data_IF_847377449494
#
_entry.id   IF_847377449494
#
_cell.length_a   1.000
_cell.length_b   1.000
_cell.length_c   1.000
_cell.angle_alpha   90.00
_cell.angle_beta   90.00
_cell.angle_gamma   90.00
#
_symmetry.space_group_name_H-M   'P 1'
#
loop_
_entity.id
_entity.type
_entity.pdbx_description
1 polymer ?
#
# COMPACT_ATOMS: atom_id res chain seq x y z
N UNK A 1 -21.69 76.77 5.76
CA UNK A 1 -20.34 76.56 6.15
C UNK A 1 -20.54 75.48 7.46
N UNK A 2 -20.45 74.13 6.88
CA UNK A 2 -19.61 73.20 6.93
C UNK A 2 -18.60 72.67 7.88
N UNK A 3 -18.10 71.64 8.02
CA UNK A 3 -18.50 69.86 8.04
C UNK A 3 -17.53 69.44 8.69
N UNK A 4 -18.01 68.40 9.09
CA UNK A 4 -16.98 67.63 10.22
C UNK A 4 -17.21 66.63 10.69
N UNK A 5 -18.63 65.02 10.77
CA UNK A 5 -18.01 64.28 11.39
C UNK A 5 -17.28 63.08 11.13
N UNK A 6 -16.72 62.92 12.55
CA UNK A 6 -15.45 61.75 12.13
C UNK A 6 -15.81 60.74 12.29
N UNK A 7 -15.38 59.93 11.32
CA UNK A 7 -16.22 58.73 11.36
C UNK A 7 -14.47 57.80 11.48
N UNK A 8 -14.28 57.24 12.83
CA UNK A 8 -13.37 56.63 12.77
C UNK A 8 -13.44 54.67 12.56
N UNK A 9 -12.58 54.60 11.71
CA UNK A 9 -12.82 53.49 10.91
C UNK A 9 -11.55 52.56 11.94
N UNK A 10 -11.71 51.62 12.37
CA UNK A 10 -10.86 50.59 12.67
C UNK A 10 -10.36 49.18 11.74
N UNK A 11 -9.20 49.38 11.70
CA UNK A 11 -8.65 48.75 10.71
C UNK A 11 -7.92 47.48 11.62
N UNK A 12 -8.97 46.41 11.05
CA UNK A 12 -8.28 44.77 11.85
C UNK A 12 -7.32 44.20 11.38
N UNK A 13 -6.55 43.80 11.68
CA UNK A 13 -4.71 43.19 11.39
C UNK A 13 -5.27 42.35 10.50
N UNK A 14 -4.81 42.70 9.07
CA UNK A 14 -4.32 41.81 7.76
C UNK A 14 -3.61 40.82 8.70
N UNK A 15 -4.27 39.80 8.41
CA UNK A 15 -3.75 38.32 8.50
C UNK A 15 -2.44 38.37 7.04
N UNK A 16 -1.55 38.60 6.88
CA UNK A 16 -0.65 38.09 5.70
C UNK A 16 -1.02 36.63 5.60
N UNK A 17 -1.81 36.25 4.60
CA UNK A 17 -1.70 35.03 4.04
C UNK A 17 -0.03 34.15 4.43
N UNK A 18 0.18 33.22 4.73
CA UNK A 18 1.54 32.24 4.52
C UNK A 18 1.53 32.22 3.34
N UNK A 19 2.12 32.51 2.20
CA UNK A 19 2.24 32.66 0.94
C UNK A 19 3.18 31.60 0.92
N UNK A 20 2.59 29.98 0.98
CA UNK A 20 3.16 28.58 0.99
C UNK A 20 3.70 28.92 -0.54
N UNK A 21 4.62 29.13 -0.47
CA UNK A 21 5.71 29.20 -1.52
C UNK A 21 5.58 27.47 -2.05
N UNK A 22 5.05 26.94 -3.13
CA UNK A 22 4.65 25.62 -3.24
C UNK A 22 6.04 25.48 -4.13
N UNK A 23 6.95 25.59 -3.83
CA UNK A 23 8.20 25.07 -4.62
C UNK A 23 7.74 23.93 -5.06
N UNK A 24 7.65 23.85 -6.44
CA UNK A 24 7.86 22.90 -7.49
C UNK A 24 8.40 21.28 -7.40
N UNK A 25 8.65 20.86 -6.26
CA UNK A 25 9.61 19.85 -5.93
C UNK A 25 8.68 18.51 -6.59
N UNK A 26 8.93 18.11 -7.93
CA UNK A 26 8.98 17.08 -9.04
C UNK A 26 9.29 15.57 -8.08
N UNK A 27 8.13 15.22 -7.98
CA UNK A 27 8.07 13.80 -7.78
C UNK A 27 8.16 13.32 -5.87
N UNK A 28 8.48 14.28 -4.72
CA UNK A 28 7.91 13.65 -3.71
C UNK A 28 6.86 12.96 -3.16
N UNK A 29 6.31 12.38 -3.45
CA UNK A 29 4.86 11.58 -2.84
C UNK A 29 4.97 11.78 -1.30
N UNK A 30 4.24 12.56 -1.01
CA UNK A 30 4.25 12.46 0.60
C UNK A 30 2.69 11.68 0.78
N UNK A 31 2.79 10.29 1.59
CA UNK A 31 1.32 9.57 2.47
C UNK A 31 0.90 10.29 3.10
N UNK A 32 -0.71 10.94 2.92
CA UNK A 32 -1.11 11.38 4.10
C UNK A 32 -0.97 10.91 5.54
N UNK A 33 0.28 10.30 5.97
CA UNK A 33 0.36 9.40 6.99
C UNK A 33 1.88 9.00 7.02
N UNK A 34 3.04 9.86 6.93
CA UNK A 34 4.26 9.64 7.18
C UNK A 34 5.23 9.24 6.10
N UNK A 35 6.39 10.16 5.87
CA UNK A 35 7.87 10.02 5.39
C UNK A 35 8.30 8.87 4.44
N UNK A 36 7.27 8.26 4.02
CA UNK A 36 7.90 7.56 2.73
C UNK A 36 8.12 8.63 1.99
N UNK A 37 9.31 9.07 1.50
CA UNK A 37 9.84 10.04 0.18
C UNK A 37 10.18 8.96 -0.65
N UNK A 38 9.50 8.88 -1.57
CA UNK A 38 10.39 7.98 -2.45
C UNK A 38 10.67 9.02 -3.51
N UNK A 39 12.50 8.78 -3.24
CA UNK A 39 13.27 9.69 -3.64
C UNK A 39 13.16 9.34 -5.58
N UNK A 40 12.83 9.77 -6.44
CA UNK A 40 12.75 9.49 -7.83
C UNK A 40 14.29 9.95 -8.36
N UNK A 41 15.66 9.57 -8.44
CA UNK A 41 16.54 9.83 -8.80
C UNK A 41 16.06 9.70 -10.63
N UNK A 42 15.39 10.99 -10.76
CA UNK A 42 15.64 11.51 -12.57
C UNK A 42 17.46 11.37 -13.18
N UNK A 43 17.49 9.83 -13.90
CA UNK A 43 18.02 10.37 -14.70
C UNK A 43 17.97 10.98 -15.82
N UNK A 44 18.84 11.90 -15.97
CA UNK A 44 18.57 13.49 -16.81
C UNK A 44 18.61 13.02 -18.27
N UNK A 45 17.36 12.36 -18.78
CA UNK A 45 17.20 12.43 -20.00
C UNK A 45 15.66 13.28 -20.14
N UNK A 46 16.20 13.86 -20.28
CA UNK A 46 14.92 15.33 -20.41
C UNK A 46 14.15 14.85 -21.95
N UNK A 47 13.14 14.35 -21.96
CA UNK A 47 12.25 14.35 -23.05
C UNK A 47 10.66 13.30 -23.25
N UNK A 48 10.50 12.95 -21.95
CA UNK A 48 9.05 12.67 -21.88
C UNK A 48 8.41 12.60 -20.31
N UNK A 49 7.77 13.76 -20.21
CA UNK A 49 7.33 14.02 -19.23
C UNK A 49 5.97 13.86 -19.66
N UNK A 50 5.31 12.85 -19.76
CA UNK A 50 3.46 12.59 -19.29
C UNK A 50 2.94 12.59 -17.90
N UNK A 51 3.18 14.00 -17.68
CA UNK A 51 2.64 14.28 -16.04
C UNK A 51 1.47 13.80 -15.88
N UNK A 52 1.90 12.74 -15.69
CA UNK A 52 0.45 11.74 -14.16
C UNK A 52 -0.08 12.50 -13.28
N UNK A 53 -0.88 13.53 -13.56
CA UNK A 53 -1.18 14.36 -11.95
C UNK A 53 -1.94 13.57 -11.29
N UNK A 54 -1.57 13.42 -9.87
CA UNK A 54 -2.08 12.70 -8.87
C UNK A 54 -3.39 13.19 -7.97
N UNK A 55 -3.80 14.69 -8.79
CA UNK A 55 -5.20 15.14 -8.37
C UNK A 55 -6.11 14.26 -8.38
N UNK A 56 -6.40 13.41 -9.20
CA UNK A 56 -7.34 12.84 -9.56
C UNK A 56 -7.36 11.19 -8.56
N UNK A 57 -6.59 11.68 -7.46
CA UNK A 57 -6.14 9.80 -6.42
C UNK A 57 -6.61 10.41 -5.09
N UNK A 58 -6.52 11.61 -4.98
CA UNK A 58 -7.54 11.96 -3.90
C UNK A 58 -9.10 12.15 -4.53
N UNK A 59 -9.35 11.63 -5.24
CA UNK A 59 -10.87 11.67 -5.31
C UNK A 59 -11.74 11.84 -4.14
N UNK A 60 -12.69 12.99 -4.18
CA UNK A 60 -13.25 13.37 -2.92
C UNK A 60 -14.02 12.53 -2.37
N UNK A 61 -14.28 12.32 -1.09
CA UNK A 61 -15.46 12.03 -0.69
C UNK A 61 -16.53 12.32 -0.61
N UNK A 62 -16.55 12.79 -1.85
CA UNK A 62 -18.01 13.17 -2.24
C UNK A 62 -18.70 12.33 -2.77
N UNK A 63 -18.68 10.94 -2.19
CA UNK A 63 -19.67 9.98 -2.92
C UNK A 63 -20.96 9.72 -1.79
N UNK A 64 -20.24 9.95 -0.36
CA UNK A 64 -20.99 9.94 1.21
C UNK A 64 -22.03 10.49 0.55
N UNK A 65 -22.30 11.46 0.65
CA UNK A 65 -23.30 12.63 0.07
C UNK A 65 -24.63 12.68 -0.89
N UNK A 66 -23.75 11.90 -2.35
CA UNK A 66 -24.68 11.54 -3.35
C UNK A 66 -25.15 10.23 -2.90
N UNK A 67 -24.74 9.45 -2.16
CA UNK A 67 -25.49 8.26 -1.80
C UNK A 67 -26.85 8.34 -0.90
N UNK A 68 -26.40 9.61 -0.05
CA UNK A 68 -27.46 9.82 0.90
C UNK A 68 -28.78 10.68 0.05
N UNK A 69 -28.89 11.25 -0.77
CA UNK A 69 -29.78 12.20 -1.69
C UNK A 69 -30.19 11.08 -2.87
N UNK A 70 -30.13 9.96 -2.85
CA UNK A 70 -30.87 9.27 -4.09
C UNK A 70 -32.11 8.18 -3.32
N UNK A 71 -33.25 8.43 -4.17
CA UNK A 71 -34.30 7.99 -3.52
C UNK A 71 -34.16 6.19 -3.59
N UNK A 72 -33.62 5.78 -1.87
CA UNK A 72 -33.77 4.34 -1.45
C UNK A 72 -34.71 3.81 -1.98
N UNK A 73 -34.38 2.29 -2.99
CA UNK A 73 -35.10 1.54 -3.26
C UNK A 73 -35.10 0.69 -1.85
N UNK A 74 -35.82 -0.18 -1.40
CA UNK A 74 -36.39 -0.82 -0.41
C UNK A 74 -34.99 -2.25 -0.13
N UNK A 75 -34.97 -2.74 -1.70
CA UNK A 75 -33.85 -3.19 -2.32
C UNK A 75 -32.48 -2.99 -2.20
N UNK A 76 -32.38 -1.55 -2.24
CA UNK A 76 -30.78 -1.22 -2.06
C UNK A 76 -30.83 -0.88 -0.74
N UNK A 77 -31.67 -0.38 -0.03
CA UNK A 77 -32.04 -0.11 1.40
C UNK A 77 -30.99 -1.85 2.12
N UNK A 78 -32.06 -2.57 2.07
CA UNK A 78 -31.30 -4.05 2.51
C UNK A 78 -30.02 -4.21 2.55
N UNK A 79 -29.72 -4.51 0.72
CA UNK A 79 -28.10 -4.46 0.23
C UNK A 79 -26.79 -3.56 1.54
N UNK A 80 -27.35 -1.98 1.61
CA UNK A 80 -26.58 -1.50 2.20
C UNK A 80 -26.71 -1.80 3.87
N UNK A 81 -27.65 -2.16 4.19
CA UNK A 81 -27.62 -2.55 5.76
C UNK A 81 -26.92 -3.98 6.09
N UNK A 82 -27.10 -4.89 4.80
CA UNK A 82 -26.11 -6.04 4.77
C UNK A 82 -24.82 -5.71 4.54
N UNK A 83 -24.51 -5.34 3.91
CA UNK A 83 -22.85 -4.56 3.94
C UNK A 83 -22.20 -4.39 5.39
N UNK A 84 -23.12 -3.96 5.57
CA UNK A 84 -22.58 -2.81 7.25
C UNK A 84 -22.22 -3.94 8.19
N UNK A 85 -23.27 -5.10 8.54
CA UNK A 85 -23.24 -6.43 9.15
C UNK A 85 -22.23 -7.13 8.76
N UNK A 86 -21.88 -7.22 7.70
CA UNK A 86 -20.96 -7.95 7.22
C UNK A 86 -20.08 -7.67 7.27
N UNK A 87 -19.04 -6.12 7.30
CA UNK A 87 -18.38 -5.41 7.17
C UNK A 87 -17.07 -5.74 8.53
N UNK A 88 -17.74 -6.02 9.36
CA UNK A 88 -16.25 -6.17 11.07
C UNK A 88 -16.02 -7.67 10.74
N UNK A 89 -17.22 -8.55 10.25
CA UNK A 89 -16.71 -9.93 9.99
C UNK A 89 -15.33 -9.89 8.74
N UNK A 90 -15.95 -9.06 7.68
CA UNK A 90 -14.55 -9.28 6.45
C UNK A 90 -13.54 -8.65 7.00
N UNK A 91 -13.72 -7.16 8.31
CA UNK A 91 -12.33 -6.96 8.59
C UNK A 91 -11.78 -7.70 9.48
N UNK A 92 -12.46 -8.52 10.52
CA UNK A 92 -11.66 -9.78 11.02
C UNK A 92 -10.99 -10.82 10.31
N UNK A 93 -11.49 -11.62 9.36
CA UNK A 93 -11.28 -11.77 8.18
C UNK A 93 -10.07 -11.58 7.45
N UNK A 94 -9.83 -10.26 7.16
CA UNK A 94 -8.81 -9.94 6.78
C UNK A 94 -7.92 -9.99 7.69
N UNK A 95 -7.82 -9.71 8.44
CA UNK A 95 -7.14 -9.39 9.59
C UNK A 95 -6.17 -10.46 10.31
N UNK A 96 -7.47 -11.63 10.05
CA UNK A 96 -6.67 -13.45 10.34
C UNK A 96 -6.20 -13.82 9.00
N UNK A 97 -6.37 -13.53 8.24
CA UNK A 97 -5.95 -13.76 6.71
C UNK A 97 -4.23 -13.29 6.63
N UNK A 98 -4.32 -11.96 7.21
CA UNK A 98 -3.10 -11.38 7.05
C UNK A 98 -2.26 -12.13 7.77
N UNK A 99 -2.64 -12.87 9.49
CA UNK A 99 -1.60 -12.97 10.56
C UNK A 99 -1.45 -14.66 9.86
N UNK A 100 -2.70 -15.62 9.88
CA UNK A 100 -3.00 -16.75 9.69
C UNK A 100 -2.25 -17.53 8.15
N UNK A 101 -2.77 -16.77 7.06
CA UNK A 101 -2.21 -17.44 5.79
C UNK A 101 -2.68 -16.48 4.93
N UNK A 102 -0.89 -15.63 4.79
CA UNK A 102 -1.20 -14.33 3.76
C UNK A 102 -1.62 -15.07 2.13
N UNK A 103 -1.22 -16.09 2.39
CA UNK A 103 -1.95 -16.53 0.85
C UNK A 103 -3.14 -16.62 0.18
N UNK A 104 -4.00 -16.16 1.16
CA UNK A 104 -5.79 -15.96 0.93
C UNK A 104 -6.13 -14.38 0.81
N UNK A 105 -5.02 -13.95 1.06
CA UNK A 105 -5.22 -12.02 1.08
C UNK A 105 -5.77 -11.74 -0.04
N UNK A 106 -5.21 -12.00 -0.81
CA UNK A 106 -5.89 -11.30 -2.03
C UNK A 106 -7.34 -11.94 -2.73
N UNK A 107 -7.50 -12.95 -2.42
CA UNK A 107 -9.07 -13.45 -2.49
C UNK A 107 -10.15 -12.69 -1.28
N UNK A 108 -9.60 -12.57 0.30
CA UNK A 108 -10.58 -12.32 0.55
C UNK A 108 -10.54 -10.59 0.79
N UNK A 109 -9.24 -10.06 0.11
CA UNK A 109 -9.16 -8.53 0.06
C UNK A 109 -10.82 -8.22 -0.75
N UNK A 110 -9.94 -8.27 -2.32
CA UNK A 110 -10.48 -7.64 -3.42
C UNK A 110 -11.43 -8.75 -3.81
N UNK A 111 -11.50 -9.89 -3.93
CA UNK A 111 -12.76 -10.63 -4.62
C UNK A 111 -14.24 -10.72 -3.61
N UNK A 112 -14.58 -9.78 -2.37
CA UNK A 112 -15.30 -9.74 -2.35
C UNK A 112 -16.35 -8.36 -2.07
N UNK A 113 -15.72 -6.90 -3.12
CA UNK A 113 -16.58 -6.29 -3.61
C UNK A 113 -16.21 -4.75 -2.32
N UNK A 114 -15.70 -5.40 -1.12
CA UNK A 114 -15.95 -4.46 -0.56
C UNK A 114 -14.24 -3.35 -1.06
N UNK A 115 -13.65 -3.78 -1.52
CA UNK A 115 -12.22 -2.87 -2.12
C UNK A 115 -12.29 -2.59 -3.53
N UNK A 116 -11.73 -1.98 -4.52
CA UNK A 116 -11.58 -1.53 -5.61
C UNK A 116 -10.37 -2.71 -5.88
N UNK A 117 -10.44 -3.39 -7.11
CA UNK A 117 -9.31 -4.08 -7.54
C UNK A 117 -7.75 -3.08 -8.03
N UNK A 118 -7.46 -3.01 -6.93
CA UNK A 118 -5.83 -2.45 -6.60
C UNK A 118 -4.51 -3.35 -7.42
N UNK A 119 -4.00 -2.68 -8.38
CA UNK A 119 -3.26 -3.53 -8.39
C UNK A 119 -1.26 -2.47 -8.14
N UNK A 120 -0.48 -3.68 -8.38
CA UNK A 120 0.69 -2.65 -8.27
C UNK A 120 1.13 -2.03 -7.08
N UNK A 121 2.20 -0.94 -7.11
CA UNK A 121 2.43 0.35 -5.70
C UNK A 121 0.99 0.99 -5.17
N UNK A 122 0.14 0.72 -5.63
CA UNK A 122 -1.20 1.33 -4.82
C UNK A 122 -1.64 0.23 -3.90
N UNK A 123 -1.53 -1.15 -4.33
CA UNK A 123 -1.67 -1.95 -3.51
C UNK A 123 -0.77 -2.45 -2.21
N UNK A 124 0.43 -2.01 -2.32
CA UNK A 124 1.45 -2.15 -1.34
C UNK A 124 1.07 -0.80 -0.64
N UNK A 125 0.62 0.41 -0.78
CA UNK A 125 0.16 1.87 -0.02
C UNK A 125 -0.74 1.23 0.66
N UNK A 126 -1.90 0.99 -0.07
CA UNK A 126 -2.88 0.32 0.43
C UNK A 126 -2.49 -0.35 1.75
N UNK A 127 -1.98 -1.73 1.69
CA UNK A 127 -1.61 -2.24 2.83
C UNK A 127 -0.46 -1.53 4.16
N UNK A 128 0.11 -0.93 3.66
CA UNK A 128 0.96 0.12 4.44
C UNK A 128 -0.09 1.01 5.36
N UNK A 129 -1.07 1.23 5.04
CA UNK A 129 -1.84 2.21 5.91
C UNK A 129 -3.05 2.02 6.33
N UNK A 130 -3.64 0.67 6.02
CA UNK A 130 -4.91 0.56 6.48
C UNK A 130 -4.71 -1.17 6.95
N UNK A 131 -3.12 -2.12 6.59
CA UNK A 131 -2.97 -3.60 6.64
C UNK A 131 -3.04 -3.59 8.40
N UNK A 132 -2.32 -2.44 9.00
CA UNK A 132 -2.04 -2.46 10.78
C UNK A 132 -3.69 -2.92 11.89
N UNK A 133 -4.48 -1.99 10.86
CA UNK A 133 -5.80 -1.78 11.45
C UNK A 133 -6.99 -2.91 11.38
N UNK A 134 -6.80 -3.91 10.60
CA UNK A 134 -7.30 -4.78 10.43
C UNK A 134 -6.36 -5.92 10.86
N UNK A 135 -5.13 -6.28 11.46
CA UNK A 135 -4.89 -6.92 12.37
C UNK A 135 -5.18 -6.70 13.79
N UNK A 136 -5.23 -5.82 14.31
CA UNK A 136 -5.98 -4.69 15.91
C UNK A 136 -6.76 -5.62 15.40
N UNK A 137 -7.96 -4.89 15.16
CA UNK A 137 -9.14 -5.89 14.63
C UNK A 137 -9.03 -7.36 14.91
N UNK A 138 -8.79 -7.92 14.42
CA UNK A 138 -8.25 -9.57 14.61
C UNK A 138 -8.09 -10.02 15.72
N UNK A 139 -7.18 -9.09 16.71
CA UNK A 139 -5.77 -9.35 18.15
C UNK A 139 -7.34 -9.15 18.43
N UNK A 140 -7.85 -8.18 18.93
CA UNK A 140 -8.93 -7.74 19.69
C UNK A 140 -10.01 -8.62 20.01
N UNK A 141 -10.49 -9.44 18.60
CA UNK A 141 -11.61 -10.52 18.82
C UNK A 141 -10.90 -11.72 19.34
N UNK A 142 -9.64 -11.51 19.32
CA UNK A 142 -8.63 -12.51 19.80
C UNK A 142 -8.80 -12.69 21.02
N UNK A 143 -8.35 -11.54 21.79
CA UNK A 143 -8.31 -11.22 23.30
C UNK A 143 -9.91 -10.79 23.62
N UNK A 144 -10.92 -10.40 23.44
CA UNK A 144 -12.30 -10.82 23.77
C UNK A 144 -12.53 -12.40 24.34
N UNK A 145 -12.01 -13.03 22.97
CA UNK A 145 -12.63 -14.80 23.52
C UNK A 145 -11.40 -15.09 24.72
N UNK A 146 -10.73 -15.17 25.00
CA UNK A 146 -9.75 -14.80 26.25
C UNK A 146 -10.28 -14.13 27.29
N UNK A 147 -10.71 -13.49 27.19
CA UNK A 147 -11.63 -12.91 28.27
C UNK A 147 -12.57 -13.30 28.68
N UNK A 148 -13.43 -13.74 27.64
CA UNK A 148 -15.13 -14.31 27.74
C UNK A 148 -14.39 -15.83 27.95
N UNK A 149 -14.02 -16.79 27.63
CA UNK A 149 -13.22 -17.74 28.20
C UNK A 149 -12.04 -18.43 28.13
N UNK A 150 -11.41 -18.35 29.03
CA UNK A 150 -9.91 -18.40 29.25
C UNK A 150 -9.35 -19.28 28.98
N UNK A 151 -9.67 -21.03 29.39
CA UNK A 151 -9.65 -21.48 28.93
C UNK A 151 -9.50 -22.57 27.55
N UNK A 152 -10.61 -21.80 26.47
CA UNK A 152 -10.24 -21.80 24.92
C UNK A 152 -9.36 -20.76 24.78
N UNK A 153 -10.09 -19.50 24.83
CA UNK A 153 -8.43 -18.33 24.28
C UNK A 153 -7.35 -18.54 24.53
N UNK A 154 -6.58 -19.53 25.50
CA UNK A 154 -5.24 -19.65 25.28
C UNK A 154 -5.22 -20.91 24.77
N UNK A 155 -6.01 -21.75 24.37
CA UNK A 155 -6.00 -22.98 22.93
C UNK A 155 -5.46 -21.85 21.68
N UNK A 156 -6.35 -20.72 21.36
CA UNK A 156 -6.50 -20.21 20.31
C UNK A 156 -5.29 -19.14 19.90
N UNK A 157 -5.02 -18.55 21.02
CA UNK A 157 -3.83 -17.58 21.39
C UNK A 157 -2.19 -18.59 20.83
N UNK A 158 -2.62 -19.75 21.44
CA UNK A 158 -1.63 -21.09 20.96
C UNK A 158 -1.56 -21.13 19.69
N UNK A 159 -2.88 -21.53 19.48
CA UNK A 159 -2.87 -21.69 17.90
C UNK A 159 -2.24 -20.79 16.72
N UNK A 160 -2.86 -20.07 16.87
CA UNK A 160 -2.70 -18.49 16.56
C UNK A 160 -1.35 -17.85 16.17
N UNK A 161 -0.54 -18.01 17.43
CA UNK A 161 0.86 -17.87 17.36
C UNK A 161 1.63 -18.91 17.14
N UNK A 162 1.47 -20.21 17.08
CA UNK A 162 2.11 -21.23 16.53
C UNK A 162 1.81 -21.52 15.06
N UNK A 163 0.70 -21.39 14.14
CA UNK A 163 0.42 -21.44 12.81
C UNK A 163 0.52 -20.04 12.36
N UNK A 164 1.02 -18.59 12.76
CA UNK A 164 1.40 -17.57 12.57
C UNK A 164 3.18 -17.91 12.67
N UNK A 165 3.54 -18.31 13.16
CA UNK A 165 4.84 -18.49 13.42
C UNK A 165 5.41 -19.13 12.58
N UNK A 166 4.68 -20.39 12.48
CA UNK A 166 5.28 -21.60 10.91
C UNK A 166 5.20 -20.67 9.96
N UNK A 167 4.36 -20.23 9.36
CA UNK A 167 3.39 -19.06 8.17
C UNK A 167 4.94 -18.41 7.62
N UNK A 168 5.11 -17.24 8.70
CA UNK A 168 5.92 -16.16 9.08
C UNK A 168 7.57 -16.47 8.64
N UNK A 169 7.87 -17.92 9.22
CA UNK A 169 9.35 -18.22 9.68
C UNK A 169 9.50 -18.86 7.89
N UNK A 170 8.23 -19.56 7.22
CA UNK A 170 9.12 -20.25 6.02
C UNK A 170 9.04 -19.60 5.01
N UNK A 171 7.95 -18.31 4.61
CA UNK A 171 7.96 -17.23 3.64
C UNK A 171 9.21 -16.02 4.16
N UNK A 172 9.76 -16.17 5.24
CA UNK A 172 10.81 -15.48 5.60
C UNK A 172 12.08 -16.15 4.92
N UNK A 173 12.14 -17.27 4.64
CA UNK A 173 13.44 -17.76 4.70
C UNK A 173 13.14 -18.71 3.05
N UNK A 174 12.33 -18.65 2.56
CA UNK A 174 11.78 -19.00 1.13
C UNK A 174 12.25 -17.02 0.27
N UNK A 175 11.56 -16.19 0.71
CA UNK A 175 11.17 -15.17 0.15
C UNK A 175 12.80 -14.14 0.23
N UNK A 176 12.94 -14.15 1.31
CA UNK A 176 14.62 -13.94 1.66
C UNK A 176 16.19 -14.32 0.92
N UNK A 177 15.43 -14.85 -0.20
CA UNK A 177 16.30 -15.67 -0.95
C UNK A 177 15.96 -15.43 -2.55
N UNK A 178 15.04 -14.74 -2.67
CA UNK A 178 14.42 -14.44 -3.71
C UNK A 178 14.30 -12.40 -3.60
N UNK A 179 15.71 -12.01 -3.47
CA UNK A 179 15.99 -10.83 -4.18
C UNK A 179 15.98 -10.23 -5.75
N UNK A 180 14.64 -9.69 -5.48
CA UNK A 180 14.53 -8.85 -7.03
C UNK A 180 12.53 -9.15 -7.22
N UNK A 181 12.19 -9.30 -6.59
CA UNK A 181 10.37 -9.29 -6.72
C UNK A 181 9.79 -8.28 -6.32
N UNK A 182 9.42 -7.60 -7.73
CA UNK A 182 8.87 -6.17 -7.57
C UNK A 182 7.67 -6.13 -6.86
N UNK A 183 7.40 -4.72 -5.39
CA UNK A 183 6.84 -4.35 -4.84
C UNK A 183 5.20 -4.18 -5.35
N UNK A 184 4.53 -4.68 -4.77
CA UNK A 184 3.32 -4.99 -4.84
C UNK A 184 2.21 -5.44 -5.84
N UNK A 185 2.94 -6.68 -6.51
CA UNK A 185 3.02 -7.96 -7.41
C UNK A 185 2.31 -9.07 -6.24
N UNK A 186 3.49 -8.83 -5.18
CA UNK A 186 2.80 -10.01 -3.84
C UNK A 186 2.38 -9.31 -2.71
N UNK A 187 1.05 -9.55 -2.63
CA UNK A 187 0.70 -9.01 -1.02
C UNK A 187 1.28 -9.16 0.46
N UNK A 188 1.80 -10.45 0.01
CA UNK A 188 2.54 -11.38 1.10
C UNK A 188 3.80 -10.41 1.65
N UNK A 189 4.30 -10.55 0.13
CA UNK A 189 5.68 -9.16 0.79
C UNK A 189 5.51 -8.17 1.34
N UNK A 190 4.39 -7.38 0.99
CA UNK A 190 3.72 -5.80 0.94
C UNK A 190 3.28 -5.87 2.60
N UNK A 191 2.58 -6.54 2.89
CA UNK A 191 2.63 -6.82 4.34
C UNK A 191 3.35 -6.91 5.20
N UNK A 192 4.41 -7.87 4.26
CA UNK A 192 5.60 -8.34 5.65
C UNK A 192 6.53 -7.18 5.64
N UNK A 193 6.92 -6.35 4.12
CA UNK A 193 7.55 -5.40 4.69
C UNK A 193 6.77 -3.80 5.72
N UNK A 194 5.32 -4.05 5.09
CA UNK A 194 4.61 -3.75 6.93
C UNK A 194 5.05 -3.69 8.23
N UNK A 195 4.61 -4.87 7.82
CA UNK A 195 4.92 -5.67 9.57
C UNK A 195 6.68 -5.00 9.78
N UNK A 196 7.29 -5.50 9.31
CA UNK A 196 8.57 -5.71 9.83
C UNK A 196 9.43 -4.04 9.70
N UNK A 197 8.69 -3.00 8.31
CA UNK A 197 9.92 -1.89 8.67
C UNK A 197 9.01 -0.74 8.76
N UNK A 198 7.86 -1.11 8.77
CA UNK A 198 6.82 0.18 9.26
C UNK A 198 6.26 -0.32 10.49
N UNK A 199 5.63 -1.07 10.99
CA UNK A 199 4.79 -1.19 12.47
C UNK A 199 5.89 -1.58 13.21
N UNK A 200 6.91 -2.23 12.70
CA UNK A 200 7.85 -2.58 14.43
C UNK A 200 9.05 -1.80 14.51
N UNK A 201 9.55 -1.13 13.25
CA UNK A 201 10.66 -0.32 13.78
C UNK A 201 10.58 0.71 14.06
N UNK A 202 9.57 1.20 14.42
CA UNK A 202 8.97 3.06 14.45
C UNK A 202 9.26 4.06 12.91
N UNK A 203 8.53 4.73 13.51
CA UNK A 203 8.34 5.63 12.37
C UNK A 203 10.13 6.91 11.81
N UNK A 204 11.02 6.00 12.23
CA UNK A 204 12.19 6.68 11.87
C UNK A 204 13.43 5.74 11.08
N UNK A 205 12.45 4.78 10.30
CA UNK A 205 13.37 3.92 9.55
C UNK A 205 12.46 4.05 7.87
N UNK A 206 13.39 5.38 7.38
CA UNK A 206 12.65 6.05 5.85
C UNK A 206 13.12 4.38 4.72
N UNK A 207 12.20 4.40 4.62
CA UNK A 207 12.52 3.06 3.27
C UNK A 207 12.87 3.53 1.70
N UNK A 208 14.08 3.56 1.74
CA UNK A 208 14.43 3.81 -0.06
C UNK A 208 13.85 2.77 -0.66
N UNK A 209 13.35 3.16 -2.08
CA UNK A 209 12.76 2.59 -3.20
C UNK A 209 13.22 3.07 -4.38
N UNK A 210 13.65 2.46 -5.29
CA UNK A 210 14.17 2.47 -6.66
C UNK A 210 13.26 1.44 -7.58
N UNK A 211 12.89 2.94 -8.59
CA UNK A 211 12.12 2.62 -9.75
C UNK A 211 12.83 1.90 -10.39
N UNK A 212 12.57 0.27 -11.28
CA UNK A 212 13.09 -0.64 -12.34
C UNK A 212 12.02 -0.49 -13.38
N UNK A 213 12.58 -0.81 -14.55
CA UNK A 213 11.83 -0.83 -15.82
C UNK A 213 10.62 -2.27 -14.96
N UNK A 214 9.23 -1.65 -14.90
CA UNK A 214 8.48 -3.15 -14.42
C UNK A 214 8.10 -2.82 -13.05
N UNK A 215 8.78 -1.55 -11.85
CA UNK A 215 8.09 -1.62 -10.82
C UNK A 215 8.96 -0.83 -10.08
N UNK A 216 8.27 -1.43 -8.43
CA UNK A 216 9.38 -0.58 -7.56
C UNK A 216 10.44 -1.76 -6.54
N UNK A 217 11.84 -1.86 -6.48
CA UNK A 217 12.28 -2.57 -6.20
C UNK A 217 13.35 -1.74 -4.42
N UNK A 218 12.91 -2.47 -3.76
CA UNK A 218 13.93 -2.19 -2.44
C UNK A 218 15.06 -1.67 -2.22
N UNK A 219 15.78 -0.96 -2.00
CA UNK A 219 17.27 -0.75 -1.99
C UNK A 219 17.54 -0.57 -0.55
N UNK A 220 18.06 -2.08 0.10
CA UNK A 220 18.52 -1.88 0.94
C UNK A 220 20.18 -1.02 1.29
N UNK A 221 19.76 0.27 2.34
CA UNK A 221 21.42 0.73 2.43
C UNK A 221 22.19 0.23 2.86
N UNK A 222 22.61 -0.25 2.13
CA UNK A 222 23.99 -0.75 2.28
C UNK A 222 24.82 0.09 3.20
N UNK A 223 25.06 0.08 4.90
CA UNK A 223 25.34 0.81 5.68
C UNK A 223 27.16 0.80 5.20
N UNK A 224 26.97 2.16 4.81
CA UNK A 224 28.24 2.70 4.05
C UNK A 224 29.02 2.80 5.10
N UNK A 225 30.04 1.79 5.42
CA UNK A 225 31.21 1.91 6.56
C UNK A 225 32.10 2.49 5.90
N UNK A 226 32.37 3.73 6.78
CA UNK A 226 33.02 4.56 6.06
C UNK A 226 34.21 4.73 5.82
N UNK A 227 34.92 3.58 5.26
CA UNK A 227 35.79 3.17 4.47
C UNK A 227 35.94 4.50 3.79
N UNK A 228 36.51 5.46 3.40
CA UNK A 228 36.72 6.65 2.41
C UNK A 228 37.94 5.62 1.96
N UNK A 229 37.31 5.06 0.63
CA UNK A 229 38.34 4.80 -0.12
C UNK A 229 38.33 6.02 -1.11
N UNK A 230 39.46 6.73 -0.84
CA UNK A 230 40.06 7.33 -1.77
C UNK A 230 40.31 7.16 -3.12
N UNK A 231 39.85 7.45 -4.25
CA UNK A 231 40.11 7.73 -5.44
C UNK A 231 40.32 6.45 -6.14
N UNK A 232 39.68 4.99 -7.01
CA UNK A 232 39.99 4.47 -8.13
C UNK A 232 38.99 4.77 -9.23
N UNK A 233 39.54 5.67 -9.75
CA UNK A 233 39.09 5.48 -11.35
C UNK A 233 39.18 4.01 -11.84
N UNK A 234 38.64 3.71 -12.40
CA UNK A 234 37.90 2.39 -13.64
C UNK A 234 37.66 0.97 -13.46
N UNK A 235 37.07 0.72 -13.24
CA UNK A 235 36.56 -0.34 -14.33
C UNK A 235 34.76 -0.56 -15.06
N UNK A 236 34.54 -0.06 -16.28
CA UNK A 236 33.33 -0.76 -16.69
C UNK A 236 33.96 -2.33 -17.22
N UNK A 237 33.16 -3.02 -16.72
CA UNK A 237 33.37 -4.31 -16.27
C UNK A 237 32.11 -5.33 -16.27
N UNK A 238 31.47 -5.44 -17.59
CA UNK A 238 30.96 -6.85 -17.35
C UNK A 238 29.77 -6.89 -16.96
N UNK A 239 28.00 -7.10 -17.74
CA UNK A 239 28.05 -7.92 -18.45
C UNK A 239 27.68 -9.14 -17.79
N UNK A 240 26.16 -9.41 -17.49
CA UNK A 240 25.95 -10.55 -16.94
C UNK A 240 25.47 -11.65 -18.71
N UNK A 241 25.82 -12.84 -19.01
CA UNK A 241 25.46 -13.37 -20.03
C UNK A 241 24.10 -13.72 -20.15
N UNK A 242 23.52 -13.26 -21.50
CA UNK A 242 22.49 -13.55 -22.06
C UNK A 242 21.28 -14.21 -21.06
N UNK A 243 20.21 -13.96 -20.63
CA UNK A 243 18.91 -14.63 -20.86
C UNK A 243 18.41 -14.38 -22.35
N UNK A 244 18.14 -15.50 -22.70
CA UNK A 244 17.68 -15.19 -23.97
C UNK A 244 16.25 -15.53 -24.24
N UNK A 245 15.71 -14.28 -23.89
CA UNK A 245 14.11 -14.67 -24.14
C UNK A 245 13.40 -14.92 -26.34
N UNK A 246 14.04 -15.96 -26.32
CA UNK A 246 14.07 -16.45 -27.59
C UNK A 246 13.00 -18.10 -27.90
N UNK A 247 12.21 -17.76 -27.36
CA UNK A 247 11.14 -19.07 -28.02
C UNK A 247 10.44 -18.87 -28.56
N UNK A 248 10.42 -18.93 -29.64
CA UNK A 248 9.21 -18.91 -31.33
C UNK A 248 8.03 -19.50 -30.85
N UNK A 249 6.57 -18.92 -30.82
CA UNK A 249 5.58 -19.77 -30.30
C UNK A 249 5.73 -21.00 -32.08
N UNK A 250 5.68 -22.10 -31.39
CA UNK A 250 5.44 -23.38 -31.94
C UNK A 250 3.74 -23.58 -32.39
N UNK A 251 3.34 -23.31 -33.04
CA UNK A 251 1.98 -23.52 -34.14
C UNK A 251 2.04 -25.30 -33.97
N UNK A 252 1.68 -25.76 -33.18
CA UNK A 252 1.53 -27.26 -33.56
C UNK A 252 -0.03 -27.54 -33.74
N UNK A 253 -0.28 -27.35 -34.86
CA UNK A 253 -2.05 -27.41 -35.64
C UNK A 253 -2.96 -28.36 -34.87
N UNK A 254 -3.99 -28.19 -34.47
CA UNK A 254 -5.17 -29.35 -35.11
C UNK A 254 -5.67 -30.12 -34.15
N UNK A 255 -6.81 -29.62 -33.43
CA UNK A 255 -8.18 -30.23 -33.39
C UNK A 255 -9.14 -29.24 -33.18
N UNK A 256 -10.10 -28.45 -34.47
CA UNK A 256 -11.32 -28.19 -34.09
C UNK A 256 -11.92 -29.70 -33.76
N UNK A 257 -12.79 -29.67 -32.66
CA UNK A 257 -14.28 -30.54 -33.15
C UNK A 257 -15.16 -29.93 -32.36
N UNK A 258 -16.43 -29.41 -33.45
CA UNK A 258 -17.50 -28.58 -33.49
C UNK A 258 -18.70 -29.84 -33.24
N UNK A 259 -19.85 -30.06 -32.27
CA UNK A 259 -20.60 -30.63 -32.48
C UNK A 259 -20.94 -31.98 -31.95
N UNK A 260 -21.64 -32.93 -31.69
CA UNK A 260 -23.11 -32.32 -30.99
C UNK A 260 -23.88 -33.54 -30.97
N UNK A 261 -24.87 -33.25 -30.33
CA UNK A 261 -25.44 -35.08 -29.40
C UNK A 261 -26.15 -34.37 -28.06
#
# INVERSE_FOLDING_TARGET
MSSGSGSSVSQSPECEDPEITYAKAKGMYSMPNRHISIEVREHEDEDAADEFRIEDFIGPTQGLDSLFNRRWTIREVGGGALRVVFFVPWCVAVGGSIVLCPKYLDGIAFHTGYLDPVHGIRRFAYWADKGFEHVAIFLALVCLVVYLRPGLGWLIVCGVGAVSGFVWWDFGIAEMRRRGVLLGDDDRMSVYLGLTRFWWAGDDVGVKLRRVEGGFVLVEDEEDDGASSSGTEGSVLNQAPGVDIGEPLRTIGGRVLIGGG
#
